data_IF_011076196778
#
_entry.id   IF_011076196778
#
_cell.length_a   1.000
_cell.length_b   1.000
_cell.length_c   1.000
_cell.angle_alpha   90.00
_cell.angle_beta   90.00
_cell.angle_gamma   90.00
#
_symmetry.space_group_name_H-M   'P 1'
#
loop_
_entity.id
_entity.type
_entity.pdbx_description
1 polymer ?
#
# COMPACT_ATOMS: atom_id res chain seq x y z
N UNK A 1 10.37 10.65 4.41
CA UNK A 1 8.93 10.32 5.47
C UNK A 1 8.43 8.95 4.96
N UNK A 2 8.48 7.66 5.58
CA UNK A 2 7.64 6.45 5.16
C UNK A 2 6.67 6.32 6.11
N UNK A 3 5.77 6.03 5.52
CA UNK A 3 4.44 5.00 6.25
C UNK A 3 3.93 3.90 5.21
N UNK A 4 4.07 2.69 6.65
CA UNK A 4 3.56 1.50 6.16
C UNK A 4 1.78 1.13 6.48
N UNK A 5 1.51 0.92 5.11
CA UNK A 5 -0.28 0.92 5.60
C UNK A 5 -0.64 -0.44 5.08
N UNK A 6 -1.48 -1.31 5.50
CA UNK A 6 -2.52 -2.44 4.94
C UNK A 6 -3.36 -1.66 4.24
N UNK A 7 -3.61 -2.53 2.90
CA UNK A 7 -5.02 -2.31 1.65
C UNK A 7 -6.02 -2.90 2.75
N UNK A 8 -7.12 -1.61 3.33
CA UNK A 8 -7.73 -2.02 3.51
C UNK A 8 -8.91 -1.81 4.96
N UNK A 9 -7.70 -0.93 5.99
CA UNK A 9 -8.02 -0.58 7.18
C UNK A 9 -8.49 1.08 7.04
N UNK A 10 -9.52 1.29 7.27
CA UNK A 10 -10.33 2.85 7.23
C UNK A 10 -8.97 3.58 8.64
N UNK A 11 -8.51 3.22 9.09
CA UNK A 11 -7.87 3.90 10.59
C UNK A 11 -6.44 4.01 9.70
N UNK A 12 -5.67 3.34 8.15
CA UNK A 12 -4.81 4.29 7.69
C UNK A 12 -4.73 5.32 6.63
N UNK A 13 -6.09 5.27 6.35
CA UNK A 13 -5.94 6.94 5.25
C UNK A 13 -5.80 7.90 7.09
N UNK A 14 -6.08 7.84 7.90
CA UNK A 14 -5.58 9.14 9.19
C UNK A 14 -4.13 9.41 9.33
N UNK A 15 -3.42 8.02 9.26
CA UNK A 15 -2.56 7.89 9.67
C UNK A 15 -0.82 8.58 8.29
N UNK A 16 -1.73 8.18 6.64
CA UNK A 16 -1.45 8.70 5.84
C UNK A 16 -1.41 10.50 5.83
N UNK A 17 -2.55 10.75 6.33
CA UNK A 17 -2.94 12.50 6.02
C UNK A 17 -1.94 12.93 7.51
N UNK A 18 -1.74 12.38 8.69
CA UNK A 18 -0.55 12.57 9.47
C UNK A 18 0.30 12.31 9.03
N UNK A 19 1.18 11.55 8.50
CA UNK A 19 2.25 11.79 7.83
C UNK A 19 2.76 12.50 6.49
N UNK A 20 1.88 12.72 6.03
CA UNK A 20 1.58 13.61 4.81
C UNK A 20 1.81 15.20 5.58
N UNK A 21 1.12 15.31 6.42
CA UNK A 21 1.54 16.70 7.19
C UNK A 21 2.84 16.97 7.81
N UNK A 22 3.23 15.76 8.38
CA UNK A 22 4.58 15.64 9.02
C UNK A 22 5.52 16.16 7.85
N UNK A 23 5.49 15.18 6.64
CA UNK A 23 6.42 14.98 5.65
C UNK A 23 6.11 16.80 5.13
N UNK A 24 5.40 17.22 4.69
CA UNK A 24 5.46 19.02 4.26
C UNK A 24 6.06 19.25 5.29
N UNK A 25 5.50 19.59 6.63
CA UNK A 25 6.66 20.48 7.96
C UNK A 25 7.72 20.14 7.71
N UNK A 26 8.15 18.93 7.61
CA UNK A 26 9.92 18.90 7.42
C UNK A 26 10.82 18.95 5.94
N UNK A 27 9.80 19.88 5.11
CA UNK A 27 9.95 19.49 3.91
C UNK A 27 10.92 18.28 3.05
N UNK A 28 10.21 17.24 3.42
CA UNK A 28 10.56 15.46 2.67
C UNK A 28 9.32 14.83 2.05
N UNK A 29 10.01 13.81 1.32
CA UNK A 29 8.81 13.69 0.37
C UNK A 29 8.06 12.40 1.70
N UNK A 30 7.05 11.64 0.90
CA UNK A 30 6.45 10.76 1.33
C UNK A 30 6.65 9.76 1.20
N UNK A 31 6.97 8.19 1.18
CA UNK A 31 6.77 7.19 0.53
C UNK A 31 5.47 6.46 1.34
N UNK A 32 4.57 5.85 0.92
CA UNK A 32 3.54 4.72 1.32
C UNK A 32 3.96 3.92 0.72
N UNK A 33 4.32 2.78 1.88
CA UNK A 33 4.18 1.48 1.13
C UNK A 33 3.04 0.62 1.75
N UNK A 34 2.59 0.16 0.92
CA UNK A 34 1.07 -0.66 0.81
C UNK A 34 1.58 -1.90 0.57
N UNK A 35 0.71 -3.32 1.62
CA UNK A 35 0.95 -4.83 1.20
C UNK A 35 -0.48 -5.06 0.73
N UNK A 36 -0.62 -5.64 0.05
CA UNK A 36 -1.65 -6.27 -0.62
C UNK A 36 -2.31 -7.10 0.16
N UNK A 37 -3.93 -7.07 0.40
CA UNK A 37 -4.65 -7.72 0.96
C UNK A 37 -4.34 -9.26 0.70
N UNK A 38 -4.88 -9.81 1.57
CA UNK A 38 -4.98 -11.57 1.38
C UNK A 38 -5.69 -11.86 0.26
N UNK A 39 -7.01 -11.08 0.27
CA UNK A 39 -7.91 -11.15 -0.97
C UNK A 39 -6.99 -11.11 -2.36
N UNK A 40 -6.25 -9.89 -2.93
CA UNK A 40 -5.72 -10.02 -3.56
C UNK A 40 -4.97 -10.78 -4.19
N UNK A 41 -4.03 -10.98 -3.35
CA UNK A 41 -2.99 -12.49 -2.91
C UNK A 41 -3.65 -13.69 -3.54
N UNK A 42 -5.32 -14.25 -3.20
CA UNK A 42 -6.05 -15.29 -3.46
C UNK A 42 -6.08 -15.09 -4.75
N UNK A 43 -7.01 -13.61 -5.02
CA UNK A 43 -7.31 -13.39 -6.47
C UNK A 43 -5.86 -13.86 -7.82
N UNK A 44 -5.09 -13.18 -7.19
CA UNK A 44 -3.72 -13.95 -8.43
C UNK A 44 -3.48 -15.28 -8.12
N UNK A 45 -3.45 -15.84 -7.08
CA UNK A 45 -3.26 -17.43 -7.42
C UNK A 45 -4.17 -18.21 -7.91
N UNK A 46 -5.34 -17.41 -7.58
CA UNK A 46 -6.52 -18.43 -8.69
C UNK A 46 -6.57 -18.31 -10.02
N UNK A 47 -6.49 -16.86 -10.43
CA UNK A 47 -6.01 -16.46 -11.80
C UNK A 47 -5.01 -17.00 -12.05
N UNK A 48 -3.81 -17.12 -11.68
CA UNK A 48 -2.89 -18.35 -11.68
C UNK A 48 -3.33 -19.56 -12.09
N UNK A 49 -4.21 -20.67 -11.31
CA UNK A 49 -4.64 -22.08 -11.10
C UNK A 49 -5.46 -21.55 -12.55
N UNK A 50 -6.60 -21.02 -13.20
CA UNK A 50 -7.64 -20.99 -13.77
C UNK A 50 -7.12 -20.90 -14.87
N UNK A 51 -6.21 -19.99 -15.43
CA UNK A 51 -5.24 -20.37 -16.56
C UNK A 51 -4.94 -20.95 -16.78
N UNK A 52 -4.31 -22.01 -15.91
CA UNK A 52 -3.38 -23.34 -15.94
C UNK A 52 -4.44 -24.29 -16.76
N UNK A 53 -5.73 -24.21 -16.11
CA UNK A 53 -6.67 -25.21 -16.95
C UNK A 53 -7.62 -24.81 -18.06
N UNK A 54 -7.01 -23.93 -18.74
CA UNK A 54 -8.15 -23.25 -19.98
C UNK A 54 -9.00 -22.72 -19.45
N UNK A 55 -9.11 -21.83 -18.20
CA UNK A 55 -10.26 -21.18 -17.81
C UNK A 55 -10.02 -19.91 -17.92
N UNK A 56 -9.86 -19.29 -19.29
CA UNK A 56 -8.82 -17.49 -19.31
C UNK A 56 -10.05 -16.50 -18.68
N UNK A 57 -11.11 -17.22 -19.34
CA UNK A 57 -12.24 -16.03 -18.70
C UNK A 57 -12.14 -15.72 -17.18
N UNK A 58 -12.07 -16.90 -16.20
CA UNK A 58 -12.12 -16.73 -14.96
C UNK A 58 -10.83 -16.29 -14.71
N UNK A 59 -9.83 -16.76 -15.25
CA UNK A 59 -8.52 -16.10 -14.63
C UNK A 59 -7.98 -14.46 -15.19
N UNK A 60 -8.85 -13.93 -15.97
CA UNK A 60 -9.32 -12.55 -16.66
C UNK A 60 -9.89 -11.75 -15.50
N UNK A 61 -10.86 -11.95 -15.07
CA UNK A 61 -11.93 -11.86 -13.99
C UNK A 61 -11.18 -11.55 -12.68
N UNK A 62 -10.50 -12.69 -12.01
CA UNK A 62 -10.17 -12.44 -11.07
C UNK A 62 -8.40 -11.37 -11.07
N UNK A 63 -7.91 -11.40 -12.41
CA UNK A 63 -7.15 -10.35 -12.65
C UNK A 63 -7.77 -8.70 -12.75
N UNK A 64 -8.47 -8.45 -12.97
CA UNK A 64 -9.61 -7.63 -13.11
C UNK A 64 -9.97 -7.08 -11.94
N UNK A 65 -10.32 -8.15 -11.11
CA UNK A 65 -10.96 -7.51 -9.84
C UNK A 65 -9.93 -7.11 -8.80
N UNK A 66 -8.41 -7.68 -9.27
CA UNK A 66 -7.16 -7.37 -8.09
C UNK A 66 -6.76 -5.88 -8.58
N UNK A 67 -6.93 -5.55 -9.91
CA UNK A 67 -6.71 -4.43 -9.96
C UNK A 67 -7.64 -3.40 -9.97
N UNK A 68 -9.01 -3.71 -10.07
CA UNK A 68 -10.14 -2.80 -9.66
C UNK A 68 -9.52 -2.15 -8.10
N UNK A 69 -9.29 -3.20 -7.20
CA UNK A 69 -8.85 -2.84 -5.86
C UNK A 69 -8.06 -1.91 -5.38
N UNK A 70 -6.78 -2.61 -6.15
CA UNK A 70 -5.55 -1.66 -6.35
C UNK A 70 -5.71 -0.08 -6.74
N UNK A 71 -6.33 -0.21 -7.52
CA UNK A 71 -6.74 1.09 -8.51
C UNK A 71 -7.73 2.56 -6.80
N UNK A 72 -8.31 1.71 -6.91
CA UNK A 72 -9.77 2.24 -5.20
C UNK A 72 -8.39 2.47 -4.53
N UNK A 73 -7.44 1.66 -4.27
CA UNK A 73 -6.84 2.19 -3.14
C UNK A 73 -5.55 3.05 -3.15
N UNK A 74 -5.29 3.06 -4.54
CA UNK A 74 -4.57 3.98 -5.03
C UNK A 74 -4.98 5.81 -5.04
N UNK A 75 -6.13 5.32 -5.32
CA UNK A 75 -7.28 6.71 -5.47
C UNK A 75 -7.26 7.84 -4.52
N UNK A 76 -7.98 6.75 -3.02
CA UNK A 76 -8.36 7.19 -1.77
C UNK A 76 -6.94 7.76 -1.33
N UNK A 77 -5.36 6.74 -1.35
CA UNK A 77 -4.79 7.58 -0.38
C UNK A 77 -3.98 8.71 -1.65
N UNK A 78 -4.13 9.07 -2.84
CA UNK A 78 -3.71 9.96 -3.78
C UNK A 78 -5.35 11.09 -3.04
N UNK A 79 -6.43 10.88 -2.87
CA UNK A 79 -7.01 12.17 -2.66
C UNK A 79 -6.70 12.74 -1.30
N UNK A 80 -6.25 11.84 -0.43
CA UNK A 80 -6.11 12.33 1.12
C UNK A 80 -4.73 12.82 1.03
N UNK A 81 -3.55 12.54 0.41
CA UNK A 81 -2.31 13.08 0.36
C UNK A 81 -2.76 14.55 -0.76
N UNK A 82 -3.39 14.71 -1.66
CA UNK A 82 -3.95 15.29 -2.26
C UNK A 82 -4.19 16.82 -1.23
N UNK A 83 -4.54 16.60 0.09
CA UNK A 83 -4.74 17.66 1.03
C UNK A 83 -3.64 18.30 1.46
N UNK A 84 -2.42 17.61 1.14
CA UNK A 84 -1.80 18.38 1.29
C UNK A 84 -0.24 18.28 0.34
N UNK A 85 0.04 19.59 0.12
CA UNK A 85 0.90 20.12 -0.37
C UNK A 85 3.02 19.13 -0.15
N UNK A 86 2.54 18.17 -0.56
CA UNK A 86 4.01 16.97 -0.57
C UNK A 86 4.09 16.19 -1.67
N UNK A 87 5.34 15.95 -2.25
CA UNK A 87 5.98 14.56 -3.14
C UNK A 87 5.42 13.51 -2.47
N UNK A 88 5.27 12.26 -3.09
CA UNK A 88 4.72 11.28 -2.59
C UNK A 88 4.68 10.55 -3.39
N UNK A 89 4.82 8.90 -3.12
CA UNK A 89 4.97 7.69 -3.97
C UNK A 89 4.21 6.56 -3.08
N UNK A 90 3.41 5.35 -4.06
CA UNK A 90 2.91 4.64 -3.52
C UNK A 90 3.88 2.98 -4.01
N UNK A 91 4.08 2.60 -3.41
CA UNK A 91 5.14 1.56 -3.05
C UNK A 91 4.54 -0.20 -2.94
N UNK A 92 3.87 -0.84 -3.33
CA UNK A 92 3.39 -2.44 -3.39
C UNK A 92 4.48 -3.02 -3.26
N UNK A 93 4.21 -3.89 -2.08
CA UNK A 93 4.97 -4.95 -1.19
C UNK A 93 4.20 -6.16 -1.25
N UNK A 94 5.26 -7.24 -1.24
CA UNK A 94 4.56 -8.92 -0.94
C UNK A 94 5.36 -8.88 0.27
N UNK A 95 4.36 -9.38 1.19
CA UNK A 95 4.93 -9.69 2.82
C UNK A 95 4.28 -8.54 4.08
N UNK A 96 5.20 -8.53 4.40
CA UNK A 96 5.10 -7.56 5.86
C UNK A 96 5.29 -6.07 5.69
N UNK A 97 4.46 -4.62 5.27
CA UNK A 97 4.91 -3.56 5.67
C UNK A 97 6.01 -2.88 6.50
N UNK A 98 6.17 -3.54 7.71
CA UNK A 98 7.32 -3.37 8.38
C UNK A 98 8.56 -3.85 7.90
N UNK A 99 8.75 -4.39 8.09
CA UNK A 99 9.75 -5.44 7.14
C UNK A 99 10.42 -4.71 5.27
N UNK A 100 9.20 -4.70 4.54
CA UNK A 100 9.42 -3.91 3.65
C UNK A 100 9.99 -1.87 4.02
N UNK A 101 9.44 -1.50 4.99
CA UNK A 101 9.61 0.22 5.56
C UNK A 101 11.25 -0.03 6.11
N UNK A 102 11.52 -0.92 6.62
CA UNK A 102 12.96 -1.07 7.80
C UNK A 102 13.95 -1.29 6.39
N UNK A 103 13.84 -1.96 5.46
CA UNK A 103 14.57 -2.28 4.79
C UNK A 103 15.02 -1.21 3.49
N UNK A 104 13.60 -0.65 3.60
CA UNK A 104 13.73 1.40 2.62
C UNK A 104 14.57 2.05 3.81
N UNK A 105 14.64 2.23 4.87
CA UNK A 105 14.96 2.72 6.03
C UNK A 105 16.50 2.45 6.17
N UNK A 106 16.89 1.28 5.77
CA UNK A 106 18.16 0.96 6.20
C UNK A 106 19.27 1.81 4.73
N UNK A 107 18.48 1.65 3.59
CA UNK A 107 18.82 2.08 2.51
C UNK A 107 18.66 3.84 2.03
N UNK A 108 18.39 3.96 3.37
CA UNK A 108 18.24 5.54 3.37
C UNK A 108 17.75 6.19 4.76
N UNK A 109 19.20 5.94 5.35
CA UNK A 109 19.39 6.51 6.54
C UNK A 109 18.77 7.76 6.98
N UNK A 110 18.32 8.94 6.55
CA UNK A 110 17.43 9.82 6.92
C UNK A 110 15.92 9.78 6.56
N UNK A 111 15.67 8.60 6.38
CA UNK A 111 14.10 8.08 6.42
C UNK A 111 13.62 7.96 7.81
N UNK A 112 12.54 9.13 8.12
CA UNK A 112 11.96 8.88 9.48
C UNK A 112 10.26 7.79 9.08
N UNK A 113 10.21 6.63 9.77
CA UNK A 113 8.81 5.33 9.22
C UNK A 113 8.31 5.72 10.36
N UNK A 114 7.36 5.66 10.23
CA UNK A 114 5.69 5.91 10.97
C UNK A 114 4.62 4.41 10.44
N UNK A 115 4.32 3.92 11.38
CA UNK A 115 3.87 2.58 11.59
C UNK A 115 2.90 2.71 12.82
N UNK A 116 1.33 2.29 12.59
CA UNK A 116 0.52 1.41 13.58
C UNK A 116 0.89 0.33 14.20
N UNK A 117 1.19 0.19 15.74
CA UNK A 117 1.54 -0.98 16.02
C UNK A 117 0.41 -1.94 15.72
N UNK A 118 0.68 -3.65 15.43
CA UNK A 118 -0.40 -4.15 15.40
C UNK A 118 -1.44 -4.39 16.88
N UNK A 119 -2.80 -4.09 16.31
CA UNK A 119 -3.70 -4.11 17.28
C UNK A 119 -3.83 -5.34 18.31
N UNK A 120 -3.27 -5.60 19.04
CA UNK A 120 -3.18 -6.50 20.17
C UNK A 120 -4.95 -7.11 20.10
N UNK A 121 -4.72 -8.32 19.45
CA UNK A 121 -6.03 -9.25 19.33
C UNK A 121 -5.73 -9.92 20.29
#
# INVERSE_FOLDING_TARGET
>A
MIVGLRAGDAGDLADVLLAAELAARMGSRLVVVAVRDRWTRWARWSAGMYGAFGMEGVAYASRSAEQEVDDEFQQRVADVVGLVNVDWTLEWVSGSCERAALRYARRNPTALVMFRPPSAR
#
